data_IF_462287342900
#
_entry.id   IF_462287342900
#
_cell.length_a   1.000
_cell.length_b   1.000
_cell.length_c   1.000
_cell.angle_alpha   90.00
_cell.angle_beta   90.00
_cell.angle_gamma   90.00
#
_symmetry.space_group_name_H-M   'P 1'
#
loop_
_entity.id
_entity.type
_entity.pdbx_description
1 polymer ?
#
# COMPACT_ATOMS: atom_id res chain seq x y z
N UNK A 1 -1.67 -7.23 24.11
CA UNK A 1 -2.20 -6.65 22.80
C UNK A 1 -2.26 -7.95 21.32
N UNK A 2 -2.90 -7.87 20.25
CA UNK A 2 -2.46 -8.66 19.25
C UNK A 2 -1.97 -7.21 18.37
N UNK A 3 -0.98 -7.73 17.79
CA UNK A 3 -0.07 -7.15 16.77
C UNK A 3 -0.95 -7.12 15.51
N UNK A 4 -0.56 -5.75 14.85
CA UNK A 4 -1.56 -5.04 14.01
C UNK A 4 -0.66 -5.37 12.61
N UNK A 5 -1.03 -6.40 11.84
CA UNK A 5 0.16 -5.93 10.66
C UNK A 5 0.02 -5.19 9.95
N UNK A 6 0.53 -3.62 8.87
CA UNK A 6 0.48 -2.57 8.44
C UNK A 6 0.87 -2.69 7.09
N UNK A 7 0.31 -2.85 6.50
CA UNK A 7 0.39 -2.09 4.68
C UNK A 7 0.64 -0.93 4.01
N UNK A 8 1.49 -0.84 4.25
CA UNK A 8 1.31 1.19 3.19
C UNK A 8 1.77 0.79 2.10
N UNK A 9 0.63 1.26 1.37
CA UNK A 9 0.01 1.02 -0.09
C UNK A 9 0.28 2.66 -0.46
N UNK A 10 1.55 2.58 -1.21
CA UNK A 10 1.75 3.76 -2.11
C UNK A 10 0.85 4.15 -3.08
N UNK A 11 0.36 5.36 -3.72
CA UNK A 11 -0.02 6.53 -4.40
C UNK A 11 -1.48 5.15 -4.84
N UNK A 12 -2.09 4.65 -4.28
CA UNK A 12 -3.27 4.04 -4.85
C UNK A 12 -4.09 5.04 -6.06
N UNK A 13 -3.74 5.90 -5.76
CA UNK A 13 -4.79 7.10 -6.80
C UNK A 13 -3.85 7.02 -8.28
N UNK A 14 -2.55 6.89 -8.33
CA UNK A 14 -1.55 7.02 -9.86
C UNK A 14 -1.37 5.64 -10.15
N UNK A 15 -1.08 4.79 -8.76
CA UNK A 15 -0.09 3.61 -9.26
C UNK A 15 -1.16 2.26 -9.00
N UNK A 16 -1.98 2.36 -9.89
CA UNK A 16 -3.39 1.17 -9.56
C UNK A 16 -3.45 0.65 -11.04
N UNK A 17 -2.41 0.53 -11.99
CA UNK A 17 -3.24 -0.41 -13.08
C UNK A 17 -3.10 -1.68 -12.69
N UNK A 18 -3.16 -2.89 -13.05
CA UNK A 18 -3.09 -4.11 -13.16
C UNK A 18 -3.46 -4.92 -12.28
N UNK A 19 -4.24 -4.30 -11.77
CA UNK A 19 -5.41 -4.91 -10.67
C UNK A 19 -4.75 -5.01 -9.12
N UNK A 20 -3.63 -4.23 -8.99
CA UNK A 20 -2.91 -4.17 -7.70
C UNK A 20 -3.82 -3.95 -6.28
N UNK A 21 -4.53 -2.99 -6.23
CA UNK A 21 -5.98 -3.44 -5.34
C UNK A 21 -6.41 -5.00 -4.94
N UNK A 22 -6.15 -5.79 -5.86
CA UNK A 22 -6.65 -7.06 -5.63
C UNK A 22 -5.35 -7.84 -5.11
N UNK A 23 -4.04 -7.75 -5.11
CA UNK A 23 -3.03 -7.60 -4.12
C UNK A 23 -2.94 -7.63 -3.03
N UNK A 24 -3.19 -6.17 -2.57
CA UNK A 24 -3.77 -5.90 -1.53
C UNK A 24 -4.99 -6.61 -0.24
N UNK A 25 -5.90 -7.00 -1.16
CA UNK A 25 -7.02 -7.58 -0.81
C UNK A 25 -6.69 -8.82 -0.63
N UNK A 26 -5.72 -9.58 -1.26
CA UNK A 26 -5.49 -11.22 -1.24
C UNK A 26 -4.95 -11.10 -0.25
N UNK A 27 -3.79 -10.02 0.09
CA UNK A 27 -3.17 -9.76 1.19
C UNK A 27 -4.11 -9.98 2.64
N UNK A 28 -5.06 -9.00 2.79
CA UNK A 28 -5.72 -9.17 4.07
C UNK A 28 -6.16 -10.30 4.09
N UNK A 29 -6.99 -10.73 3.24
CA UNK A 29 -7.72 -12.07 3.45
C UNK A 29 -6.90 -13.30 3.81
N UNK A 30 -5.55 -13.05 3.22
CA UNK A 30 -4.61 -13.99 4.03
C UNK A 30 -3.98 -14.12 5.54
N UNK A 31 -4.08 -12.46 6.08
CA UNK A 31 -4.22 -12.20 7.96
C UNK A 31 -5.50 -12.73 7.91
N UNK A 32 -6.31 -12.13 7.59
CA UNK A 32 -7.73 -12.98 8.30
C UNK A 32 -7.97 -14.27 7.92
N UNK A 33 -7.90 -14.94 7.52
CA UNK A 33 -7.51 -16.50 7.33
C UNK A 33 -6.91 -17.00 8.32
N UNK A 34 -5.83 -16.45 9.09
CA UNK A 34 -5.00 -16.77 10.31
C UNK A 34 -5.13 -16.03 11.49
N UNK A 35 -6.02 -15.80 11.44
CA UNK A 35 -6.55 -14.45 12.89
C UNK A 35 -5.83 -13.43 13.01
N UNK A 36 -5.22 -12.79 11.74
CA UNK A 36 -4.32 -11.84 12.18
C UNK A 36 -5.05 -10.51 11.87
N UNK A 37 -4.90 -9.41 12.66
CA UNK A 37 -5.40 -7.86 12.59
C UNK A 37 -4.16 -7.40 11.04
N UNK A 38 -5.15 -6.92 10.33
CA UNK A 38 -4.49 -6.12 8.84
C UNK A 38 -5.03 -5.27 9.14
N UNK A 39 -4.08 -3.99 8.57
CA UNK A 39 -4.73 -2.35 8.37
C UNK A 39 -3.58 -2.08 7.06
N UNK A 40 -4.26 -1.57 6.10
CA UNK A 40 -4.01 -0.65 5.04
C UNK A 40 -3.87 0.47 5.50
N UNK A 41 -2.83 1.33 5.24
CA UNK A 41 -2.77 3.03 5.35
C UNK A 41 -2.55 3.32 3.62
N UNK A 42 -3.01 3.84 3.11
CA UNK A 42 -3.46 4.72 1.76
C UNK A 42 -2.22 5.80 1.88
N UNK A 43 -0.70 5.70 0.90
CA UNK A 43 -0.23 6.95 1.13
C UNK A 43 -0.46 7.91 -0.41
N UNK A 44 -0.41 8.76 0.00
CA UNK A 44 -0.59 9.79 -1.14
C UNK A 44 1.04 10.51 -1.58
N UNK A 45 0.62 11.33 -3.10
CA UNK A 45 1.28 12.45 -3.27
C UNK A 45 1.77 13.55 -2.43
N UNK A 46 3.01 13.48 -1.67
CA UNK A 46 3.47 14.37 -0.64
C UNK A 46 2.75 14.08 0.62
N UNK A 47 2.16 12.97 1.20
CA UNK A 47 2.07 12.16 2.51
C UNK A 47 3.39 12.74 2.92
N UNK A 48 3.74 13.06 4.46
CA UNK A 48 4.92 12.61 5.37
C UNK A 48 4.35 11.30 6.10
N UNK A 49 5.38 10.53 5.51
CA UNK A 49 4.65 9.35 6.45
C UNK A 49 5.99 8.12 7.18
N UNK A 50 6.13 8.18 8.36
CA UNK A 50 6.97 7.45 9.17
C UNK A 50 7.01 5.85 8.50
N UNK A 51 8.26 5.33 7.68
CA UNK A 51 7.86 4.33 7.09
C UNK A 51 8.66 3.03 7.59
N UNK A 52 9.07 3.40 9.48
CA UNK A 52 9.58 2.55 10.27
C UNK A 52 8.19 1.66 10.96
N UNK A 53 6.74 2.68 10.79
CA UNK A 53 5.90 1.90 11.11
C UNK A 53 4.80 1.26 10.13
N UNK A 54 5.92 0.56 9.00
CA UNK A 54 4.88 -0.16 7.92
C UNK A 54 6.00 -1.32 8.22
N UNK A 55 4.98 -2.63 8.23
CA UNK A 55 5.58 -4.08 7.60
C UNK A 55 5.64 -4.61 6.51
N UNK A 56 4.52 -3.79 5.57
CA UNK A 56 4.83 -3.83 3.97
C UNK A 56 4.72 -3.04 3.75
N UNK A 57 5.46 -2.25 2.54
CA UNK A 57 5.21 -1.48 1.70
C UNK A 57 4.70 -1.91 0.23
N UNK A 58 3.63 -1.99 -0.36
CA UNK A 58 3.30 -1.89 -1.55
C UNK A 58 3.07 -1.35 -2.57
N UNK A 59 3.27 -0.94 -3.72
CA UNK A 59 3.09 0.05 -4.65
C UNK A 59 2.93 -1.09 -6.08
N UNK A 60 1.57 -0.23 -6.39
CA UNK A 60 1.64 -0.92 -7.71
C UNK A 60 2.24 -0.06 -9.37
N UNK A 61 1.78 -0.96 -10.17
CA UNK A 61 2.16 -0.36 -11.40
C UNK A 61 0.99 0.86 -11.75
N UNK A 62 1.82 2.00 -12.89
CA UNK A 62 1.32 2.90 -12.94
C UNK A 62 1.95 3.25 -14.64
N UNK A 63 1.09 4.38 -15.76
CA UNK A 63 1.12 4.51 -16.70
C UNK A 63 2.18 5.66 -16.56
N UNK A 64 2.83 6.05 -17.85
CA UNK A 64 3.97 7.72 -17.56
C UNK A 64 3.81 8.49 -16.59
N UNK A 65 2.15 8.93 -17.02
CA UNK A 65 1.80 9.86 -16.54
C UNK A 65 1.43 9.92 -14.58
N UNK A 66 0.97 8.18 -14.27
CA UNK A 66 0.79 8.38 -13.13
C UNK A 66 2.45 8.36 -12.21
N UNK A 67 3.64 7.44 -13.11
CA UNK A 67 4.92 7.50 -13.15
C UNK A 67 5.14 9.24 -12.48
N UNK A 68 5.11 9.84 -13.59
CA UNK A 68 5.99 11.47 -13.68
C UNK A 68 4.85 12.17 -12.62
N UNK A 69 3.62 11.51 -11.92
CA UNK A 69 3.42 12.54 -10.73
C UNK A 69 4.07 12.28 -9.45
N UNK A 70 4.19 11.27 -9.41
CA UNK A 70 5.16 10.79 -7.88
C UNK A 70 6.31 10.68 -7.94
N UNK A 71 7.09 11.33 -9.13
CA UNK A 71 8.31 10.79 -9.43
C UNK A 71 9.15 11.91 -8.03
N UNK A 72 8.33 13.09 -7.43
CA UNK A 72 8.61 14.17 -6.99
C UNK A 72 9.04 13.73 -5.16
N UNK A 73 7.79 12.49 -4.77
CA UNK A 73 8.17 11.93 -3.85
C UNK A 73 9.22 10.71 -3.49
N UNK A 74 10.11 10.22 -4.81
CA UNK A 74 11.26 9.39 -4.49
C UNK A 74 12.42 9.82 -4.63
#
# INVERSE_FOLDING_TARGET
MSYIIKLFHLYPDAMNLYGDLGNVLAIKKRCEWRGLEFEVVNVKIGDKVDFNDADIIFMGGGQDRGQSMIAGDL
#
